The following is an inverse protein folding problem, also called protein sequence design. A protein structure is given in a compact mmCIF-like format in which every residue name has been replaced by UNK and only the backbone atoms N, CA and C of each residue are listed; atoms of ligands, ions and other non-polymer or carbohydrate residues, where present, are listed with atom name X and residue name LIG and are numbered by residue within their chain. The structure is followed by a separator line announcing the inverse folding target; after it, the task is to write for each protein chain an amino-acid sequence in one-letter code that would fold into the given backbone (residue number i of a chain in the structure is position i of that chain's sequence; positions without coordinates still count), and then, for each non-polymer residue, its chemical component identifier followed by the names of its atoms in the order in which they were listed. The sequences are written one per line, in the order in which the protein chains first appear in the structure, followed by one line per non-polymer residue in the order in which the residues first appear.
data_IF_185470639498
#
_entry.id   IF_185470639498
#
_cell.length_a   1.000
_cell.length_b   1.000
_cell.length_c   1.000
_cell.angle_alpha   90.00
_cell.angle_beta   90.00
_cell.angle_gamma   90.00
#
_symmetry.space_group_name_H-M   'P 1'
#
loop_
_entity.id
_entity.type
_entity.pdbx_description
1 polymer ?
#
# COMPACT_ATOMS: atom_id res chain seq x y z
N UNK A 1 -4.77 -12.83 13.11
CA UNK A 1 -4.16 -14.03 12.40
C UNK A 1 -4.49 -15.18 13.26
N UNK A 2 -5.01 -15.81 13.22
CA UNK A 2 -5.00 -17.56 13.86
C UNK A 2 -4.18 -18.71 13.76
N UNK A 3 -3.03 -19.29 14.55
CA UNK A 3 -2.86 -20.81 14.68
C UNK A 3 -3.61 -22.09 14.31
N UNK A 4 -3.51 -22.23 13.15
CA UNK A 4 -4.26 -23.56 12.99
C UNK A 4 -3.77 -24.67 12.84
N UNK A 5 -3.53 -25.48 13.70
CA UNK A 5 -2.65 -26.80 13.85
C UNK A 5 -3.34 -27.93 12.20
N UNK A 6 -2.37 -27.87 11.35
CA UNK A 6 -2.55 -28.91 10.23
C UNK A 6 -1.91 -30.51 10.68
N UNK A 7 -2.84 -31.54 10.37
CA UNK A 7 -2.10 -33.20 10.53
C UNK A 7 -1.64 -32.90 9.73
N UNK A 8 -0.58 -34.04 9.27
CA UNK A 8 -0.58 -34.15 8.12
C UNK A 8 -1.09 -36.06 7.76
N UNK A 9 -1.98 -36.33 7.09
CA UNK A 9 -2.74 -37.42 7.16
C UNK A 9 -1.94 -38.88 6.87
N UNK A 10 -0.32 -38.85 6.83
CA UNK A 10 0.13 -39.64 6.14
C UNK A 10 1.12 -40.29 7.21
N UNK A 11 1.78 -39.11 7.89
CA UNK A 11 2.51 -39.27 9.38
C UNK A 11 2.50 -38.45 10.71
N UNK A 12 1.01 -37.87 10.72
CA UNK A 12 0.64 -37.62 11.95
C UNK A 12 1.21 -36.22 12.70
N UNK A 13 2.28 -35.34 12.02
CA UNK A 13 2.95 -34.45 12.52
C UNK A 13 2.21 -33.11 12.17
N UNK A 14 1.97 -32.57 13.28
CA UNK A 14 1.25 -31.80 13.20
C UNK A 14 2.14 -30.53 13.08
N UNK A 15 1.42 -29.48 12.03
CA UNK A 15 2.39 -28.53 11.72
C UNK A 15 1.67 -27.34 11.52
N UNK A 16 1.96 -25.87 12.65
CA UNK A 16 1.54 -25.00 12.91
C UNK A 16 1.84 -23.99 11.68
N UNK A 17 0.14 -24.06 10.98
CA UNK A 17 0.32 -22.90 9.87
C UNK A 17 -0.26 -21.56 10.35
N UNK A 18 0.12 -20.78 10.24
CA UNK A 18 -0.26 -19.29 10.28
C UNK A 18 -1.66 -19.16 9.20
N UNK A 19 -2.55 -19.58 9.28
CA UNK A 19 -3.85 -19.10 8.11
C UNK A 19 -4.37 -17.81 8.61
N UNK A 20 -4.61 -16.87 7.53
CA UNK A 20 -5.14 -15.79 7.45
C UNK A 20 -6.63 -16.15 7.27
N UNK A 21 -7.18 -16.10 8.82
CA UNK A 21 -8.52 -15.56 9.13
C UNK A 21 -9.14 -14.91 8.07
N UNK A 22 -10.25 -14.78 6.70
CA UNK A 22 -10.83 -14.19 6.30
C UNK A 22 -10.30 -12.47 6.31
N UNK A 23 -9.36 -12.12 5.58
CA UNK A 23 -9.09 -10.83 5.59
C UNK A 23 -9.83 -10.06 4.76
N UNK A 24 -10.42 -9.08 5.58
CA UNK A 24 -11.08 -8.44 5.36
C UNK A 24 -10.90 -8.21 3.25
N UNK A 25 -12.12 -7.44 2.55
CA UNK A 25 -12.02 -7.96 1.03
C UNK A 25 -10.94 -6.86 0.84
N UNK A 26 -10.94 -5.48 1.39
CA UNK A 26 -9.90 -4.68 1.37
C UNK A 26 -8.27 -5.26 0.84
N UNK A 27 -8.25 -6.09 1.96
CA UNK A 27 -6.56 -6.35 2.06
C UNK A 27 -6.06 -7.17 0.64
N UNK A 28 -7.52 -8.11 0.22
CA UNK A 28 -7.24 -8.38 -1.33
C UNK A 28 -7.32 -8.10 -2.09
N UNK A 29 -8.09 -6.09 -2.16
CA UNK A 29 -7.49 -5.45 -2.96
C UNK A 29 -6.13 -4.58 -2.93
N UNK A 30 -5.77 -4.03 -2.10
CA UNK A 30 -4.62 -3.83 -1.31
C UNK A 30 -3.11 -4.68 -2.15
N UNK A 31 -3.36 -6.19 -1.77
CA UNK A 31 -2.60 -6.97 -2.16
C UNK A 31 -2.59 -7.50 -3.63
N UNK A 32 -4.06 -6.80 -4.53
CA UNK A 32 -3.55 -6.96 -6.21
C UNK A 32 -2.85 -5.97 -6.35
N UNK A 33 -3.27 -4.48 -5.94
CA UNK A 33 -2.92 -3.04 -5.97
C UNK A 33 -1.11 -3.03 -6.16
N UNK A 34 -0.35 -4.00 -4.90
CA UNK A 34 1.06 -4.49 -4.85
C UNK A 34 1.15 -5.15 -5.63
N UNK A 35 0.60 -6.29 -6.26
CA UNK A 35 1.24 -7.02 -7.41
C UNK A 35 1.10 -6.41 -8.74
N UNK A 36 0.32 -5.65 -9.04
CA UNK A 36 0.18 -4.79 -10.59
C UNK A 36 1.41 -4.67 -11.20
N UNK A 37 1.59 -4.59 -12.67
CA UNK A 37 2.81 -3.35 -13.12
C UNK A 37 2.22 -2.37 -13.50
N UNK A 38 1.54 -1.43 -12.56
CA UNK A 38 1.20 -0.10 -11.80
C UNK A 38 2.79 0.58 -11.74
N UNK A 39 2.71 1.78 -11.73
CA UNK A 39 4.35 2.18 -11.29
C UNK A 39 4.09 2.82 -9.64
N UNK A 40 5.16 2.90 -9.49
CA UNK A 40 5.12 3.24 -8.14
C UNK A 40 3.84 4.11 -7.62
N UNK A 41 3.61 5.41 -8.28
CA UNK A 41 3.06 6.46 -8.14
C UNK A 41 1.53 5.95 -8.42
N UNK A 42 1.01 4.93 -9.45
CA UNK A 42 -0.10 5.15 -9.28
C UNK A 42 -0.63 3.73 -8.63
N UNK A 43 0.55 2.87 -7.81
CA UNK A 43 0.25 2.25 -6.85
C UNK A 43 -0.49 2.66 -5.70
N UNK A 44 0.72 4.35 -5.29
CA UNK A 44 0.43 4.84 -4.09
C UNK A 44 -1.44 5.37 -4.27
N UNK A 45 -1.60 5.76 -5.41
CA UNK A 45 -2.53 6.51 -5.62
C UNK A 45 -4.34 5.25 -5.48
N UNK A 46 -4.02 4.13 -5.92
CA UNK A 46 -4.49 3.15 -6.06
C UNK A 46 -4.85 2.50 -4.68
N UNK A 47 -4.03 2.43 -3.93
CA UNK A 47 -3.87 2.08 -2.41
C UNK A 47 -4.33 2.99 -2.03
N UNK A 48 -4.91 4.59 -1.78
CA UNK A 48 -5.29 5.73 -1.03
C UNK A 48 -6.44 5.61 -1.60
N UNK A 49 -7.05 5.38 -2.51
CA UNK A 49 -8.26 5.07 -2.90
C UNK A 49 -9.14 3.65 -2.21
N UNK A 50 -8.29 2.84 -2.23
CA UNK A 50 -8.81 1.82 -1.53
C UNK A 50 -8.87 1.56 -0.06
N UNK A 51 -7.86 2.95 0.95
CA UNK A 51 -8.22 3.20 2.31
C UNK A 51 -9.45 3.95 2.22
N UNK A 52 -9.30 4.99 1.40
CA UNK A 52 -10.82 5.39 1.55
C UNK A 52 -12.10 4.52 1.30
N UNK A 53 -11.93 3.69 0.86
CA UNK A 53 -13.23 2.62 0.49
C UNK A 53 -13.63 2.14 2.27
N UNK A 54 -12.41 2.02 3.28
CA UNK A 54 -12.35 1.89 4.67
C UNK A 54 -13.05 2.69 5.45
N UNK A 55 -14.28 2.11 6.07
CA UNK A 55 -15.30 2.47 7.36
C UNK A 55 -14.16 2.88 8.36
N UNK A 56 -13.90 3.95 8.53
CA UNK A 56 -13.05 4.01 9.90
C UNK A 56 -13.65 4.30 11.06
N UNK A 57 -15.36 4.17 10.93
CA UNK A 57 -16.22 4.18 12.40
C UNK A 57 -16.77 5.55 12.11
N UNK A 58 -17.18 5.83 13.17
CA UNK A 58 -18.04 7.05 13.44
C UNK A 58 -17.98 8.44 12.82
N UNK A 59 -16.86 8.52 12.30
CA UNK A 59 -16.75 9.85 11.06
C UNK A 59 -17.78 10.34 10.46
N UNK A 60 -17.76 11.36 11.40
CA UNK A 60 -18.83 12.51 10.61
C UNK A 60 -18.27 12.90 8.80
N UNK A 61 -19.57 12.71 7.64
CA UNK A 61 -18.42 13.26 6.95
C UNK A 61 -17.75 14.22 6.76
N UNK A 62 -18.04 15.42 6.65
CA UNK A 62 -16.98 16.24 7.06
C UNK A 62 -15.55 16.23 7.89
N UNK A 63 -15.45 14.90 8.77
CA UNK A 63 -14.11 14.71 9.21
C UNK A 63 -13.98 13.66 8.38
N UNK A 64 -14.69 12.87 8.01
CA UNK A 64 -13.94 11.87 6.78
C UNK A 64 -13.35 12.50 5.47
N UNK A 65 -13.91 13.55 5.23
CA UNK A 65 -13.26 14.61 4.52
C UNK A 65 -12.16 15.25 4.34
N UNK A 66 -11.81 15.86 5.44
CA UNK A 66 -10.71 16.35 6.53
C UNK A 66 -10.00 15.10 6.55
N UNK A 67 -10.42 13.96 6.78
CA UNK A 67 -9.26 12.82 6.77
C UNK A 67 -8.57 12.67 5.71
N UNK A 68 -9.77 11.91 4.37
CA UNK A 68 -9.33 11.93 3.27
C UNK A 68 -8.38 13.12 2.34
N UNK A 69 -8.83 14.58 2.97
CA UNK A 69 -7.69 15.64 2.28
C UNK A 69 -6.46 15.58 2.56
N UNK A 70 -6.01 15.45 3.70
CA UNK A 70 -5.30 15.54 4.73
C UNK A 70 -4.26 14.12 4.54
N UNK A 71 -4.69 13.00 4.28
CA UNK A 71 -3.90 11.87 3.45
C UNK A 71 -3.66 11.89 2.38
N UNK A 72 -4.35 12.48 1.18
CA UNK A 72 -4.21 12.47 0.32
C UNK A 72 -2.85 13.61 -0.27
N UNK A 73 -2.76 14.76 0.32
CA UNK A 73 -2.05 15.89 1.18
C UNK A 73 -0.66 15.62 1.03
N UNK A 74 -0.52 14.27 1.87
CA UNK A 74 0.54 13.85 2.07
C UNK A 74 1.48 12.76 1.59
N UNK A 75 0.18 11.88 0.33
CA UNK A 75 0.80 11.47 -0.76
C UNK A 75 1.60 11.93 -1.85
N UNK A 76 0.62 12.88 -1.99
CA UNK A 76 1.14 14.01 -3.12
C UNK A 76 2.64 14.96 -2.44
N UNK A 77 2.68 15.62 -1.64
CA UNK A 77 3.80 16.13 -0.69
C UNK A 77 5.28 14.92 -0.93
N UNK A 78 4.70 13.38 -0.88
CA UNK A 78 5.97 12.83 -0.95
C UNK A 78 6.03 12.57 -2.43
N UNK A 79 4.84 12.19 -3.24
CA UNK A 79 5.28 12.16 -4.78
C UNK A 79 6.26 13.82 -5.03
N UNK A 80 5.75 14.80 -4.81
CA UNK A 80 6.93 15.98 -4.87
C UNK A 80 8.14 15.47 -4.59
N UNK A 81 8.52 15.60 -3.50
CA UNK A 81 9.54 15.29 -2.82
C UNK A 81 10.42 14.52 -3.86
N UNK A 82 9.93 12.85 -4.05
CA UNK A 82 10.76 12.10 -5.16
C UNK A 82 11.08 12.85 -6.47
N UNK A 83 9.98 13.10 -7.08
CA UNK A 83 10.35 14.01 -8.52
C UNK A 83 10.86 15.09 -8.45
N UNK A 84 11.13 15.69 -7.51
CA UNK A 84 12.46 16.93 -7.13
C UNK A 84 13.73 16.44 -6.67
N UNK A 85 13.83 14.82 -6.20
CA UNK A 85 14.87 14.05 -6.14
C UNK A 85 15.66 13.57 -7.09
N UNK A 86 14.67 12.85 -8.22
CA UNK A 86 15.12 12.34 -9.22
C UNK A 86 15.30 13.15 -10.35
N UNK A 87 14.67 14.73 -10.87
CA UNK A 87 15.51 15.77 -11.02
C UNK A 87 16.21 16.46 -10.93
N UNK A 88 16.76 16.55 -9.61
CA UNK A 88 17.95 16.73 -9.47
C UNK A 88 19.01 15.66 -10.03
N UNK A 89 18.69 14.17 -10.00
CA UNK A 89 20.04 13.65 -9.87
C UNK A 89 19.81 13.34 -11.41
N UNK A 90 19.00 13.54 -12.46
CA UNK A 90 18.52 13.85 -13.66
C UNK A 90 20.19 15.55 -14.52
N UNK A 91 19.86 16.21 -13.59
CA UNK A 91 20.45 17.59 -13.90
C UNK A 91 21.95 17.44 -13.96
N UNK A 92 22.45 16.69 -13.00
CA UNK A 92 23.66 16.70 -12.09
C UNK A 92 24.50 15.39 -13.01
N UNK A 93 23.59 14.36 -13.64
CA UNK A 93 24.26 13.51 -15.02
C UNK A 93 24.47 14.37 -16.20
N UNK A 94 23.94 15.03 -16.34
CA UNK A 94 23.69 15.89 -17.92
C UNK A 94 24.68 16.80 -18.01
N UNK A 95 25.09 17.49 -16.33
CA UNK A 95 26.03 18.53 -16.55
C UNK A 95 27.32 17.89 -16.53
N UNK A 96 27.15 16.79 -15.62
CA UNK A 96 28.68 15.94 -15.35
C UNK A 96 29.57 15.00 -16.64
N UNK A 97 28.40 15.12 -17.54
CA UNK A 97 28.71 13.91 -18.68
C UNK A 97 28.74 15.11 -20.19
N UNK A 98 28.25 16.56 -19.66
CA UNK A 98 29.20 17.54 -20.93
C UNK A 98 30.45 18.00 -20.57
N UNK A 99 31.23 17.90 -19.51
CA UNK A 99 32.89 17.76 -19.10
C UNK A 99 33.65 16.80 -19.69
#
# INVERSE_FOLDING_TARGET
MVKKLLECPNCGKSSSQWIDKEQHPIFKKMKTILKSKKTPHEKKMALFNCLKEIDVGDLKPIENERFNSLMLGKVYHELAKQCMKEYKKLTVKEYSEEK
#
